data_IF_952409956014
#
_entry.id   IF_952409956014
#
_cell.length_a   1.000
_cell.length_b   1.000
_cell.length_c   1.000
_cell.angle_alpha   90.00
_cell.angle_beta   90.00
_cell.angle_gamma   90.00
#
_symmetry.space_group_name_H-M   'P 1'
#
loop_
_entity.id
_entity.type
_entity.pdbx_description
1 polymer ?
#
# COMPACT_ATOMS: atom_id res chain seq x y z
N UNK A 1 9.13 65.71 45.70
CA UNK A 1 8.93 65.52 46.60
C UNK A 1 7.75 65.93 46.88
N UNK A 2 6.50 65.22 47.61
CA UNK A 2 5.36 65.36 48.66
C UNK A 2 4.59 66.68 48.22
N UNK A 3 3.47 66.04 47.85
CA UNK A 3 2.30 66.46 49.19
C UNK A 3 0.92 65.30 48.60
N UNK A 4 0.59 64.36 49.22
CA UNK A 4 -0.86 63.33 49.82
C UNK A 4 -1.73 65.02 50.39
N UNK A 5 -2.56 64.97 49.58
CA UNK A 5 -4.31 65.55 50.01
C UNK A 5 -5.33 64.29 49.87
N UNK A 6 -5.11 64.13 51.51
CA UNK A 6 -6.79 62.94 51.53
C UNK A 6 -7.84 64.12 51.47
N UNK A 7 -9.04 63.69 50.71
CA UNK A 7 -10.32 64.03 51.24
C UNK A 7 -11.40 63.26 51.14
N UNK A 8 -11.84 62.18 52.18
CA UNK A 8 -12.99 62.41 52.79
C UNK A 8 -13.84 62.10 52.35
N UNK A 9 -14.52 60.72 52.20
CA UNK A 9 -15.41 59.87 52.11
C UNK A 9 -16.67 60.38 52.87
N UNK A 10 -17.57 61.05 52.77
CA UNK A 10 -19.23 61.47 53.32
C UNK A 10 -19.71 61.13 52.42
N UNK A 11 -20.56 59.77 52.92
CA UNK A 11 -22.19 59.34 52.25
C UNK A 11 -23.34 59.83 52.96
N UNK A 12 -24.00 60.29 52.23
CA UNK A 12 -25.35 60.77 52.60
C UNK A 12 -26.45 60.43 51.60
N UNK A 13 -27.25 60.30 51.37
CA UNK A 13 -28.73 60.54 50.76
C UNK A 13 -29.31 60.48 49.87
N UNK A 14 -30.06 59.27 48.71
CA UNK A 14 -30.13 59.36 47.66
C UNK A 14 -31.13 60.66 46.80
N UNK A 15 -31.16 60.94 46.09
CA UNK A 15 -32.40 61.28 45.15
C UNK A 15 -32.02 60.96 43.59
N UNK A 16 -32.60 60.40 42.92
CA UNK A 16 -32.65 60.30 41.38
C UNK A 16 -32.34 61.39 40.67
N UNK A 17 -30.73 61.52 39.87
CA UNK A 17 -31.02 62.11 38.72
C UNK A 17 -30.53 61.42 37.74
N UNK A 18 -31.29 60.88 36.77
CA UNK A 18 -31.41 60.37 35.45
C UNK A 18 -30.10 61.27 34.64
N UNK A 19 -29.03 60.11 34.77
CA UNK A 19 -28.04 60.19 34.10
C UNK A 19 -28.48 59.73 32.94
N UNK A 20 -28.47 60.05 31.58
CA UNK A 20 -28.57 59.79 30.20
C UNK A 20 -27.52 59.11 29.57
N UNK A 21 -27.10 57.96 30.33
CA UNK A 21 -26.62 56.77 30.26
C UNK A 21 -26.52 56.82 28.25
N UNK A 22 -25.95 57.60 27.61
CA UNK A 22 -25.41 57.23 25.88
C UNK A 22 -24.77 55.98 26.09
N UNK A 23 -25.93 54.92 26.15
CA UNK A 23 -24.55 53.29 25.23
C UNK A 23 -24.10 53.97 23.87
N UNK A 24 -22.84 54.15 24.08
CA UNK A 24 -21.76 54.47 23.20
C UNK A 24 -21.95 52.33 22.63
N UNK A 25 -22.42 52.62 21.25
CA UNK A 25 -22.09 51.38 20.80
C UNK A 25 -20.87 50.57 20.63
N UNK A 26 -20.49 50.12 21.71
CA UNK A 26 -19.23 49.10 20.98
C UNK A 26 -18.34 49.26 19.84
N UNK A 27 -17.76 50.35 19.09
CA UNK A 27 -17.30 50.35 18.03
C UNK A 27 -16.29 48.92 17.95
N UNK A 28 -17.11 47.80 17.55
CA UNK A 28 -16.17 46.46 16.97
C UNK A 28 -15.76 47.13 15.79
N UNK A 29 -14.59 47.39 16.02
CA UNK A 29 -13.47 48.08 15.42
C UNK A 29 -13.25 46.73 14.38
N UNK A 30 -14.27 47.01 13.13
CA UNK A 30 -13.85 45.87 11.81
C UNK A 30 -12.46 46.05 11.25
N UNK A 31 -12.00 44.82 11.52
CA UNK A 31 -10.65 44.76 10.86
C UNK A 31 -10.81 43.25 9.53
N UNK A 32 -9.68 43.35 9.00
CA UNK A 32 -9.85 42.79 7.59
C UNK A 32 -8.85 41.68 7.73
N UNK A 33 -9.27 40.38 7.53
CA UNK A 33 -8.24 38.94 7.78
C UNK A 33 -7.32 39.22 6.15
N UNK A 34 -6.10 38.33 6.85
CA UNK A 34 -4.95 38.36 5.52
C UNK A 34 -5.28 37.29 4.85
N UNK A 35 -5.31 36.55 5.83
CA UNK A 35 -5.01 35.05 5.41
C UNK A 35 -6.39 34.17 5.58
N UNK A 36 -7.13 34.02 5.09
CA UNK A 36 -8.41 33.03 4.97
C UNK A 36 -8.66 31.67 4.67
N UNK A 37 -9.05 30.79 4.83
CA UNK A 37 -9.43 28.87 4.59
C UNK A 37 -10.83 29.06 4.55
N UNK A 38 -11.36 28.88 3.52
CA UNK A 38 -13.09 28.41 3.37
C UNK A 38 -13.13 27.11 2.62
N UNK A 39 -14.19 26.27 3.36
CA UNK A 39 -14.30 24.76 2.79
C UNK A 39 -15.41 25.31 1.72
N UNK A 40 -16.65 25.76 2.28
CA UNK A 40 -17.79 26.39 1.06
C UNK A 40 -17.57 27.09 -0.19
N UNK A 41 -18.50 26.92 -1.40
CA UNK A 41 -18.00 27.42 -2.44
C UNK A 41 -18.33 28.39 -2.78
N UNK A 42 -19.09 29.52 -2.09
CA UNK A 42 -18.81 31.12 -1.97
C UNK A 42 -17.87 31.07 -0.21
N UNK A 43 -17.39 32.74 -0.33
CA UNK A 43 -16.72 33.84 0.86
C UNK A 43 -18.25 34.23 0.95
N UNK A 44 -17.84 34.30 2.95
CA UNK A 44 -18.90 35.36 3.16
C UNK A 44 -18.35 36.03 3.83
N UNK A 45 -19.21 37.07 4.77
CA UNK A 45 -18.48 38.47 5.03
C UNK A 45 -17.94 38.68 6.14
N UNK A 46 -18.17 37.48 7.07
CA UNK A 46 -17.79 36.85 8.16
C UNK A 46 -16.15 36.26 8.27
N UNK A 47 -15.93 35.41 7.30
CA UNK A 47 -14.56 35.07 6.13
C UNK A 47 -13.67 36.15 6.08
N UNK A 48 -13.91 37.61 5.56
CA UNK A 48 -13.04 38.69 5.20
C UNK A 48 -13.00 39.63 6.39
N UNK A 49 -14.02 40.00 7.14
CA UNK A 49 -14.19 40.91 8.14
C UNK A 49 -14.55 40.33 9.31
N UNK A 50 -13.79 41.30 10.48
CA UNK A 50 -14.44 40.52 11.87
C UNK A 50 -15.86 40.94 12.64
N UNK A 51 -16.58 40.82 11.52
CA UNK A 51 -18.53 41.06 11.82
C UNK A 51 -19.19 40.21 12.23
N UNK A 52 -19.87 40.38 13.30
CA UNK A 52 -20.72 39.57 14.27
C UNK A 52 -22.04 39.43 13.76
N UNK A 53 -22.98 38.79 13.53
CA UNK A 53 -24.43 38.18 13.81
C UNK A 53 -24.75 38.26 12.57
N UNK A 54 -25.88 37.81 11.86
CA UNK A 54 -26.53 37.65 10.59
C UNK A 54 -25.86 38.15 9.71
N UNK A 55 -25.39 39.08 9.35
CA UNK A 55 -24.44 39.93 8.89
C UNK A 55 -23.40 39.31 7.44
N UNK A 56 -22.47 38.36 8.96
CA UNK A 56 -21.66 37.84 9.03
C UNK A 56 -21.68 35.94 8.01
N UNK A 57 -23.03 35.96 7.42
CA UNK A 57 -23.59 34.81 7.28
C UNK A 57 -23.57 35.27 5.39
N UNK A 58 -23.37 36.64 4.99
CA UNK A 58 -24.21 37.02 3.62
C UNK A 58 -22.69 36.89 3.06
N UNK A 59 -23.25 36.27 1.36
CA UNK A 59 -22.21 35.76 0.61
C UNK A 59 -22.17 36.99 -0.07
N UNK A 60 -20.51 37.07 -0.36
CA UNK A 60 -20.10 38.60 -1.00
C UNK A 60 -19.22 37.76 -2.29
N UNK A 61 -18.61 36.95 -2.35
CA UNK A 61 -18.19 36.22 -3.64
C UNK A 61 -17.98 34.99 -3.94
N UNK A 62 -17.40 34.63 -4.57
CA UNK A 62 -17.19 32.82 -5.13
C UNK A 62 -16.07 32.91 -4.57
N UNK A 63 -15.45 31.38 -3.58
CA UNK A 63 -14.60 30.99 -3.35
C UNK A 63 -13.56 30.17 -4.80
N UNK A 64 -12.63 30.54 -4.87
CA UNK A 64 -11.46 29.53 -5.79
C UNK A 64 -11.61 28.38 -5.69
N UNK A 65 -10.93 27.75 -6.80
CA UNK A 65 -11.17 26.39 -6.84
C UNK A 65 -10.35 25.48 -5.59
N UNK A 66 -10.98 24.11 -4.97
CA UNK A 66 -10.10 23.80 -4.30
C UNK A 66 -8.99 23.57 -4.49
N UNK A 67 -7.59 24.08 -3.45
CA UNK A 67 -6.28 23.56 -3.44
C UNK A 67 -5.80 25.07 -4.50
N UNK A 68 -6.67 26.05 -4.81
CA UNK A 68 -5.90 27.54 -5.66
C UNK A 68 -6.58 28.17 -4.68
N UNK A 69 -6.01 29.80 -4.73
CA UNK A 69 -5.75 30.80 -3.84
C UNK A 69 -6.56 32.33 -4.77
N UNK A 70 -8.02 32.89 -4.40
CA UNK A 70 -7.68 33.81 -4.49
C UNK A 70 -6.93 35.08 -3.97
N UNK A 71 -6.63 36.62 -4.58
CA UNK A 71 -6.36 37.30 -3.43
C UNK A 71 -7.41 38.64 -4.12
N UNK A 72 -7.82 39.50 -3.31
CA UNK A 72 -8.25 40.40 -3.24
C UNK A 72 -7.69 41.61 -2.40
N UNK A 73 -8.08 42.75 -3.44
CA UNK A 73 -6.88 44.06 -3.13
C UNK A 73 -7.87 44.97 -2.31
N UNK A 74 -7.30 46.25 -1.40
CA UNK A 74 -7.95 47.02 -0.66
C UNK A 74 -8.95 47.63 -1.29
N UNK A 75 -9.08 48.08 -2.32
CA UNK A 75 -10.03 48.68 -3.08
C UNK A 75 -11.04 47.86 -3.68
N UNK A 76 -10.69 46.38 -3.68
CA UNK A 76 -12.44 45.49 -3.85
C UNK A 76 -13.13 45.37 -2.32
N UNK A 77 -11.98 45.24 -1.16
CA UNK A 77 -12.52 45.31 0.30
C UNK A 77 -13.26 46.20 0.36
N UNK A 78 -12.86 47.30 0.10
CA UNK A 78 -13.40 49.06 0.48
C UNK A 78 -14.98 48.69 -0.41
N UNK A 79 -15.22 48.58 -1.64
CA UNK A 79 -16.41 48.38 -2.33
C UNK A 79 -17.22 47.39 -1.57
N UNK A 80 -16.87 46.37 -0.73
CA UNK A 80 -17.72 45.40 -0.26
C UNK A 80 -17.90 45.95 1.04
N UNK A 81 -16.88 46.90 2.08
CA UNK A 81 -16.91 47.14 3.23
C UNK A 81 -18.29 47.84 2.99
N UNK A 82 -18.17 49.04 1.86
CA UNK A 82 -19.51 49.80 1.94
C UNK A 82 -20.70 49.87 1.23
N UNK A 83 -20.80 48.67 0.48
CA UNK A 83 -22.00 47.59 0.37
C UNK A 83 -22.70 47.41 1.08
N UNK A 84 -21.93 46.90 2.36
CA UNK A 84 -22.44 46.00 3.16
C UNK A 84 -22.58 47.34 4.73
N UNK A 85 -22.28 48.21 4.66
CA UNK A 85 -22.50 49.74 5.34
C UNK A 85 -21.28 49.39 6.68
N UNK A 86 -20.56 48.84 6.44
CA UNK A 86 -19.13 48.37 7.45
C UNK A 86 -18.48 49.98 7.73
N UNK A 87 -18.21 49.80 8.98
CA UNK A 87 -17.13 51.09 9.22
C UNK A 87 -15.45 50.31 8.83
N UNK A 88 -15.03 50.38 7.83
CA UNK A 88 -13.92 49.97 7.60
C UNK A 88 -13.31 50.51 6.40
N UNK A 89 -12.00 51.35 6.65
CA UNK A 89 -11.48 51.87 6.01
C UNK A 89 -9.93 51.21 5.11
N UNK A 90 -9.08 51.05 4.33
CA UNK A 90 -8.26 50.66 3.84
C UNK A 90 -7.32 51.79 4.87
N UNK A 91 -6.20 50.72 5.65
CA UNK A 91 -4.73 52.15 6.01
C UNK A 91 -3.84 52.26 5.20
N UNK A 92 -3.66 51.36 3.81
CA UNK A 92 -3.13 51.47 3.23
C UNK A 92 -3.17 50.75 1.80
N UNK A 93 -3.04 50.89 0.35
CA UNK A 93 -3.08 50.29 -0.73
C UNK A 93 -2.91 48.55 -1.08
N UNK A 94 -1.67 48.80 0.14
CA UNK A 94 -0.85 47.03 0.65
C UNK A 94 -2.00 45.93 0.98
N UNK A 95 -2.95 46.62 1.94
CA UNK A 95 -3.92 45.41 2.76
C UNK A 95 -3.92 44.05 1.23
N UNK A 96 -4.31 43.30 1.83
CA UNK A 96 -4.72 42.02 0.60
C UNK A 96 -5.34 41.06 1.76
N UNK A 97 -6.12 40.71 1.27
CA UNK A 97 -7.20 39.36 2.00
C UNK A 97 -6.85 38.37 0.61
N UNK A 98 -5.98 37.15 1.30
CA UNK A 98 -5.63 35.72 0.49
C UNK A 98 -6.41 34.93 0.94
N UNK A 99 -7.93 34.45 0.14
CA UNK A 99 -8.58 33.53 0.34
C UNK A 99 -7.98 32.03 -0.25
N UNK A 100 -7.93 30.93 0.30
CA UNK A 100 -7.79 29.80 -0.05
C UNK A 100 -8.53 28.56 0.42
N UNK A 101 -9.19 28.14 -0.01
CA UNK A 101 -9.73 27.46 -0.45
C UNK A 101 -9.38 26.05 0.14
N UNK A 102 -9.61 25.62 1.29
CA UNK A 102 -9.08 23.71 1.73
C UNK A 102 -9.22 22.87 0.68
N UNK A 103 -8.57 21.62 0.10
CA UNK A 103 -8.40 20.70 -0.62
C UNK A 103 -7.78 19.67 0.06
N UNK A 104 -8.82 18.78 0.37
CA UNK A 104 -7.93 17.58 0.54
C UNK A 104 -7.80 16.64 -0.94
N UNK A 105 -6.46 16.39 -0.85
CA UNK A 105 -5.92 15.47 -2.26
C UNK A 105 -6.47 14.17 -1.57
N UNK A 106 -7.19 13.55 -2.87
CA UNK A 106 -7.46 12.02 -2.78
C UNK A 106 -6.33 11.48 -3.55
N UNK A 107 -5.91 10.50 -2.47
CA UNK A 107 -5.08 9.51 -3.14
C UNK A 107 -5.28 8.11 -3.88
N UNK A 108 -4.00 8.12 -4.68
CA UNK A 108 -4.75 6.88 -5.77
C UNK A 108 -5.05 5.64 -5.09
N UNK A 109 -4.59 5.51 -3.90
CA UNK A 109 -4.73 4.35 -3.29
C UNK A 109 -6.23 4.41 -2.60
N UNK A 110 -6.97 4.92 -2.24
CA UNK A 110 -7.97 5.88 -1.70
C UNK A 110 -9.00 4.91 -2.84
N UNK A 111 -8.69 5.85 -4.55
CA UNK A 111 -9.56 5.74 -5.20
C UNK A 111 -8.89 3.97 -5.88
N UNK A 112 -7.97 3.16 -5.80
CA UNK A 112 -8.22 1.87 -5.75
C UNK A 112 -8.30 0.79 -4.89
N UNK A 113 -8.54 1.46 -3.62
CA UNK A 113 -9.24 0.81 -3.02
C UNK A 113 -10.74 0.43 -2.98
N UNK A 114 -11.22 1.69 -3.21
CA UNK A 114 -12.61 1.61 -3.71
C UNK A 114 -13.21 1.17 -4.62
N UNK A 115 -12.30 1.33 -5.90
CA UNK A 115 -12.56 -0.01 -6.86
C UNK A 115 -12.55 -1.00 -7.01
N UNK A 116 -11.38 -1.51 -5.78
CA UNK A 116 -10.96 -2.76 -5.76
C UNK A 116 -12.33 -3.73 -5.15
N UNK A 117 -13.09 -2.61 -3.92
CA UNK A 117 -14.00 -3.51 -3.76
C UNK A 117 -15.47 -3.63 -4.00
N UNK A 118 -15.90 -2.56 -4.79
CA UNK A 118 -16.61 -2.52 -5.82
C UNK A 118 -16.42 -3.48 -7.05
N UNK A 119 -15.40 -4.17 -7.45
CA UNK A 119 -15.29 -5.09 -8.32
C UNK A 119 -15.70 -6.38 -7.64
N UNK A 120 -14.83 -6.27 -6.48
CA UNK A 120 -15.36 -7.75 -5.56
C UNK A 120 -17.26 -7.92 -5.74
N UNK A 121 -17.42 -6.88 -5.23
CA UNK A 121 -18.84 -7.00 -4.78
C UNK A 121 -19.45 -7.64 -6.52
N UNK A 122 -18.94 -6.77 -7.79
CA UNK A 122 -19.55 -7.34 -9.11
C UNK A 122 -18.89 -8.78 -9.16
N UNK A 123 -18.35 -9.63 -8.36
CA UNK A 123 -17.94 -11.02 -8.80
C UNK A 123 -16.68 -10.68 -9.35
N UNK A 124 -15.83 -9.82 -9.36
CA UNK A 124 -14.19 -9.86 -9.45
C UNK A 124 -13.33 -10.99 -8.45
N UNK A 125 -11.76 -11.46 -8.87
CA UNK A 125 -11.69 -12.21 -7.73
C UNK A 125 -11.33 -11.54 -7.27
N UNK A 126 -10.97 -11.88 -5.58
CA UNK A 126 -10.12 -10.71 -4.85
C UNK A 126 -8.36 -10.90 -4.61
N UNK A 127 -7.92 -11.48 -6.19
CA UNK A 127 -6.55 -12.20 -5.84
C UNK A 127 -6.13 -11.49 -7.21
N UNK A 128 -6.76 -10.48 -7.54
CA UNK A 128 -6.47 -9.90 -8.72
C UNK A 128 -5.70 -8.34 -8.47
N UNK A 129 -4.58 -8.43 -9.64
CA UNK A 129 -4.17 -6.76 -9.65
C UNK A 129 -4.98 -6.50 -10.64
N UNK A 130 -5.02 -5.05 -10.19
CA UNK A 130 -6.31 -3.65 -10.34
C UNK A 130 -5.32 -3.10 -11.40
N UNK A 131 -4.95 -2.29 -12.49
CA UNK A 131 -4.30 -1.69 -13.17
C UNK A 131 -4.95 -1.05 -13.86
N UNK A 132 -4.65 0.31 -13.50
CA UNK A 132 -5.74 1.49 -13.84
C UNK A 132 -5.06 2.13 -15.32
N UNK A 133 -5.85 2.33 -16.29
CA UNK A 133 -5.54 3.01 -17.62
C UNK A 133 -4.78 4.29 -17.85
N UNK A 134 -5.50 5.05 -16.51
CA UNK A 134 -5.05 6.29 -15.59
C UNK A 134 -4.01 6.68 -15.08
N UNK A 135 -3.01 6.68 -14.81
CA UNK A 135 -2.37 5.81 -13.26
C UNK A 135 -1.91 7.58 -12.74
N UNK A 136 -2.38 8.67 -13.33
CA UNK A 136 -1.67 10.13 -13.17
C UNK A 136 -3.20 10.96 -12.53
N UNK A 137 -3.93 10.08 -12.37
CA UNK A 137 -5.13 11.75 -11.48
C UNK A 137 -5.22 11.77 -10.26
N UNK A 138 -4.22 12.41 -9.71
CA UNK A 138 -4.19 13.21 -8.22
C UNK A 138 -5.62 14.84 -8.82
N UNK A 139 -6.19 14.50 -7.58
CA UNK A 139 -7.83 15.40 -7.45
C UNK A 139 -7.34 16.03 -6.18
N UNK A 140 -7.71 17.12 -6.59
CA UNK A 140 -8.37 17.91 -4.76
C UNK A 140 -9.39 18.63 -5.00
N UNK A 141 -10.38 17.67 -4.10
CA UNK A 141 -11.49 18.24 -3.55
C UNK A 141 -11.79 18.90 -2.59
N UNK A 142 -12.97 19.66 -2.83
CA UNK A 142 -13.25 20.79 -1.50
C UNK A 142 -13.01 19.72 -0.16
N UNK A 143 -11.84 20.58 1.03
CA UNK A 143 -12.36 19.83 2.19
C UNK A 143 -13.31 20.66 2.89
N UNK A 144 -14.99 19.63 3.12
CA UNK A 144 -15.86 19.82 3.98
C UNK A 144 -16.74 18.77 3.80
N UNK A 145 -16.63 18.44 2.49
CA UNK A 145 -17.70 17.38 2.79
C UNK A 145 -17.30 15.87 2.94
N UNK A 146 -18.28 14.99 3.22
CA UNK A 146 -17.81 13.36 3.59
C UNK A 146 -16.50 13.18 2.97
N UNK A 147 -15.17 12.84 3.39
CA UNK A 147 -14.13 12.24 3.23
C UNK A 147 -14.47 10.62 2.38
N UNK A 148 -14.04 10.68 1.09
CA UNK A 148 -14.34 9.26 0.64
C UNK A 148 -14.30 9.58 -1.39
N UNK A 149 -14.31 8.36 -1.55
CA UNK A 149 -14.23 8.43 -3.10
C UNK A 149 -15.25 7.00 -3.06
N UNK A 150 -16.57 7.82 -3.64
CA UNK A 150 -17.91 6.89 -4.05
C UNK A 150 -17.80 6.28 -5.27
N UNK A 151 -18.13 5.26 -5.25
CA UNK A 151 -18.02 4.14 -6.88
C UNK A 151 -19.59 4.41 -7.07
N UNK A 152 -20.27 5.27 -8.23
CA UNK A 152 -21.91 5.88 -8.44
C UNK A 152 -21.89 4.25 -9.44
N UNK A 153 -21.36 3.55 -10.35
CA UNK A 153 -21.70 3.00 -11.38
C UNK A 153 -20.12 2.01 -11.88
N UNK A 154 -20.48 0.62 -12.00
CA UNK A 154 -19.31 0.08 -12.82
C UNK A 154 -19.41 -0.78 -13.00
N UNK A 155 -18.68 -0.72 -14.51
CA UNK A 155 -19.52 -2.33 -15.60
C UNK A 155 -17.82 -2.67 -15.78
N UNK A 156 -17.77 -4.13 -15.20
CA UNK A 156 -16.97 -4.86 -15.31
C UNK A 156 -17.29 -6.30 -16.61
N UNK A 157 -16.48 -6.47 -16.99
CA UNK A 157 -16.55 -7.58 -18.29
C UNK A 157 -15.92 -8.81 -17.91
N UNK A 158 -16.42 -9.85 -17.43
CA UNK A 158 -15.44 -10.93 -16.86
C UNK A 158 -14.56 -11.97 -17.87
N UNK A 159 -15.11 -11.45 -19.28
CA UNK A 159 -14.06 -12.15 -20.37
C UNK A 159 -13.23 -11.19 -20.72
N UNK A 160 -12.89 -9.96 -21.15
CA UNK A 160 -12.07 -9.34 -21.34
C UNK A 160 -11.39 -8.90 -20.15
N UNK A 161 -11.79 -8.83 -18.74
CA UNK A 161 -10.84 -8.33 -17.45
C UNK A 161 -10.91 -6.94 -17.61
N UNK A 162 -12.06 -6.26 -18.07
CA UNK A 162 -11.92 -5.08 -18.50
C UNK A 162 -12.90 -4.25 -17.31
N UNK A 163 -12.40 -3.37 -17.26
CA UNK A 163 -13.86 -2.48 -16.10
C UNK A 163 -13.67 -1.05 -16.76
N UNK A 164 -14.75 -0.14 -16.19
CA UNK A 164 -15.04 0.94 -16.32
C UNK A 164 -15.85 1.18 -15.51
N UNK A 165 -15.69 2.66 -14.62
CA UNK A 165 -16.12 2.56 -13.31
C UNK A 165 -16.42 4.52 -13.71
N UNK A 166 -17.84 5.22 -12.39
CA UNK A 166 -17.70 6.43 -12.27
C UNK A 166 -17.74 6.54 -10.88
N UNK A 167 -16.44 6.94 -10.15
CA UNK A 167 -16.26 7.82 -9.40
C UNK A 167 -16.47 9.06 -9.21
N UNK A 168 -17.30 9.39 -8.27
CA UNK A 168 -17.57 10.59 -7.36
C UNK A 168 -17.24 10.88 -6.27
N UNK A 169 -16.26 12.53 -6.07
CA UNK A 169 -15.20 12.83 -4.81
C UNK A 169 -15.76 14.06 -4.88
N UNK A 170 -16.33 14.63 -3.65
CA UNK A 170 -16.44 13.61 -2.61
C UNK A 170 -17.59 13.15 -2.29
N UNK A 171 -17.77 11.84 -1.85
CA UNK A 171 -18.69 10.70 -1.70
C UNK A 171 -19.89 11.55 -1.11
N UNK A 172 -21.36 11.61 -1.85
CA UNK A 172 -22.29 11.45 -1.13
C UNK A 172 -22.28 13.15 -1.52
N UNK A 173 -21.64 14.28 -2.11
CA UNK A 173 -22.01 15.30 -2.39
C UNK A 173 -22.87 15.48 -3.95
N UNK A 174 -23.75 16.69 -3.86
CA UNK A 174 -24.70 16.94 -4.95
C UNK A 174 -23.73 18.08 -5.95
N UNK A 175 -22.46 18.41 -5.66
CA UNK A 175 -21.36 18.76 -6.34
C UNK A 175 -20.29 18.27 -6.54
N UNK A 176 -20.34 16.61 -6.02
CA UNK A 176 -19.61 15.87 -6.40
C UNK A 176 -19.09 15.68 -7.86
N UNK A 177 -17.45 15.88 -7.71
CA UNK A 177 -16.85 15.87 -9.54
C UNK A 177 -17.22 14.49 -9.76
N UNK A 178 -17.81 13.85 -10.80
CA UNK A 178 -17.00 13.20 -11.52
C UNK A 178 -16.50 12.47 -12.30
N UNK A 179 -15.82 11.26 -12.41
CA UNK A 179 -14.42 10.82 -13.31
C UNK A 179 -14.68 9.79 -13.72
N UNK A 180 -14.52 9.64 -14.60
CA UNK A 180 -14.53 7.89 -15.46
C UNK A 180 -13.31 7.42 -15.62
N UNK A 181 -12.65 6.14 -15.00
CA UNK A 181 -11.75 5.60 -14.61
C UNK A 181 -11.89 4.33 -15.35
N UNK A 182 -10.59 3.90 -16.29
CA UNK A 182 -10.77 2.61 -16.64
C UNK A 182 -9.77 1.53 -16.11
N UNK A 183 -9.42 0.13 -16.56
CA UNK A 183 -8.55 -0.28 -16.03
C UNK A 183 -8.92 -1.60 -17.18
N UNK A 184 -7.65 -2.69 -16.51
CA UNK A 184 -8.09 -4.16 -16.54
C UNK A 184 -7.14 -4.57 -15.40
N UNK A 185 -8.37 -6.09 -15.11
CA UNK A 185 -7.83 -6.85 -14.03
C UNK A 185 -6.78 -7.56 -14.55
N UNK A 186 -5.67 -8.05 -13.84
CA UNK A 186 -4.64 -9.70 -14.14
C UNK A 186 -4.93 -10.49 -13.25
N UNK A 187 -5.04 -11.56 -12.95
CA UNK A 187 -5.16 -12.73 -12.40
C UNK A 187 -3.59 -12.90 -11.85
N UNK A 188 -3.62 -12.79 -10.17
CA UNK A 188 -2.47 -13.14 -9.68
C UNK A 188 -2.62 -14.52 -8.86
N UNK A 189 -1.22 -14.78 -9.39
CA UNK A 189 -0.83 -16.28 -8.14
C UNK A 189 0.47 -15.89 -7.37
N UNK A 190 0.07 -15.91 -6.39
CA UNK A 190 1.29 -16.26 -5.40
C UNK A 190 2.62 -17.33 -5.68
N UNK A 191 3.87 -17.08 -6.08
CA UNK A 191 4.56 -18.27 -6.08
C UNK A 191 5.89 -18.34 -5.06
N UNK A 192 6.48 -19.36 -4.66
CA UNK A 192 7.49 -19.22 -3.98
C UNK A 192 8.92 -18.70 -5.01
N UNK A 193 9.69 -18.09 -4.70
CA UNK A 193 10.83 -17.33 -5.38
C UNK A 193 12.32 -17.75 -4.35
N UNK A 194 13.30 -17.46 -4.79
CA UNK A 194 14.19 -17.82 -3.94
C UNK A 194 14.58 -15.82 -3.33
N UNK A 195 15.27 -16.18 -2.48
CA UNK A 195 15.19 -14.78 -1.73
C UNK A 195 16.83 -14.41 -1.91
N UNK A 196 17.92 -15.35 -2.21
CA UNK A 196 19.14 -15.33 -2.89
C UNK A 196 19.42 -16.19 -3.83
N UNK A 197 20.94 -16.09 -4.47
CA UNK A 197 21.13 -17.09 -5.66
C UNK A 197 21.69 -18.48 -4.84
N UNK A 198 21.14 -19.68 -5.64
CA UNK A 198 21.11 -20.84 -4.98
C UNK A 198 22.25 -20.85 -6.06
N UNK A 199 23.29 -22.33 -5.76
CA UNK A 199 24.13 -22.54 -7.04
C UNK A 199 23.39 -24.32 -6.72
N UNK A 200 24.06 -25.11 -7.99
CA UNK A 200 23.94 -26.08 -8.17
C UNK A 200 24.72 -27.01 -7.23
N UNK A 201 24.03 -28.02 -6.57
CA UNK A 201 24.39 -28.78 -5.54
C UNK A 201 23.79 -28.64 -4.39
N UNK A 202 23.50 -27.11 -4.31
CA UNK A 202 22.91 -26.87 -3.00
C UNK A 202 21.55 -26.94 -2.97
N UNK A 203 21.11 -26.82 -1.11
CA UNK A 203 19.54 -27.36 -0.47
C UNK A 203 18.85 -26.39 -0.66
N UNK A 204 17.90 -26.41 -1.13
CA UNK A 204 17.14 -25.10 -0.96
C UNK A 204 16.31 -25.57 0.27
N UNK A 205 16.33 -24.16 1.66
CA UNK A 205 16.18 -24.28 2.62
C UNK A 205 14.64 -23.25 2.44
N UNK A 206 14.08 -23.64 3.99
CA UNK A 206 12.53 -22.34 4.18
C UNK A 206 12.93 -20.69 4.34
N UNK A 207 14.71 -20.79 5.01
CA UNK A 207 14.75 -19.48 5.05
C UNK A 207 15.41 -19.16 3.84
N UNK A 208 15.67 -19.72 1.86
CA UNK A 208 15.71 -19.30 1.45
C UNK A 208 14.61 -18.84 0.06
N UNK A 209 13.08 -19.17 1.17
CA UNK A 209 12.24 -18.86 -0.25
C UNK A 209 11.14 -17.45 0.14
N UNK A 210 10.87 -16.47 -0.49
CA UNK A 210 10.10 -15.62 -0.46
C UNK A 210 8.95 -15.63 -1.50
N UNK A 211 7.63 -15.42 -1.06
CA UNK A 211 6.62 -15.20 -1.86
C UNK A 211 6.20 -13.94 -2.46
N UNK A 212 6.12 -14.14 -3.74
CA UNK A 212 6.02 -12.86 -4.44
C UNK A 212 4.12 -12.66 -5.33
N UNK A 213 3.65 -12.12 -5.68
CA UNK A 213 2.62 -11.97 -6.53
C UNK A 213 2.92 -11.97 -7.99
N UNK A 214 2.76 -12.65 -8.79
CA UNK A 214 3.28 -12.76 -10.15
C UNK A 214 1.37 -13.00 -11.03
N UNK A 215 1.57 -12.17 -11.79
CA UNK A 215 0.14 -11.88 -13.04
C UNK A 215 0.47 -13.44 -13.46
N UNK A 216 -0.73 -14.71 -13.69
CA UNK A 216 -0.94 -15.62 -14.14
C UNK A 216 -0.26 -16.16 -15.33
N UNK A 217 -0.83 -14.86 -16.53
CA UNK A 217 -0.20 -15.22 -17.88
C UNK A 217 1.42 -15.03 -18.07
N UNK A 218 1.71 -14.85 -17.12
CA UNK A 218 3.61 -14.63 -17.35
C UNK A 218 4.26 -16.33 -16.24
N UNK A 219 3.26 -17.17 -15.62
CA UNK A 219 3.75 -18.04 -15.12
C UNK A 219 3.93 -19.09 -16.49
N UNK A 220 5.39 -19.69 -16.06
CA UNK A 220 5.34 -21.02 -17.43
C UNK A 220 4.93 -22.22 -16.94
N UNK A 221 3.81 -22.64 -18.02
CA UNK A 221 3.72 -24.37 -17.67
C UNK A 221 5.05 -25.09 -16.41
N UNK A 222 4.55 -25.97 -15.36
CA UNK A 222 5.13 -26.54 -14.25
C UNK A 222 6.20 -25.18 -13.51
N UNK A 223 5.71 -24.27 -13.61
CA UNK A 223 5.74 -23.18 -12.43
C UNK A 223 5.94 -23.84 -11.05
N UNK A 224 6.82 -23.59 -10.06
CA UNK A 224 6.28 -24.14 -8.66
C UNK A 224 5.57 -23.56 -7.80
N UNK A 225 4.53 -23.77 -7.32
CA UNK A 225 3.51 -22.97 -6.52
C UNK A 225 3.26 -23.29 -4.85
N UNK A 226 3.86 -24.36 -4.85
CA UNK A 226 4.28 -24.66 -3.26
C UNK A 226 5.41 -24.81 -2.81
N UNK A 227 6.11 -24.43 -1.31
CA UNK A 227 7.16 -24.26 -1.18
C UNK A 227 7.98 -25.83 -0.70
N UNK A 228 6.52 -26.48 -0.26
CA UNK A 228 7.24 -27.96 -0.24
C UNK A 228 7.76 -28.58 -1.30
N UNK A 229 7.70 -28.06 -2.57
CA UNK A 229 8.05 -28.52 -3.91
C UNK A 229 9.98 -28.05 -4.19
N UNK A 230 10.07 -27.39 -3.28
CA UNK A 230 11.46 -26.47 -3.17
C UNK A 230 11.92 -27.00 -2.00
N UNK A 231 11.23 -26.67 -0.78
CA UNK A 231 12.44 -27.58 0.55
C UNK A 231 13.14 -28.45 0.23
N UNK A 232 14.13 -28.52 0.60
CA UNK A 232 14.77 -30.09 0.82
C UNK A 232 15.45 -30.64 -0.73
N UNK A 233 15.04 -29.46 -1.59
CA UNK A 233 15.34 -30.28 -3.03
C UNK A 233 16.84 -29.14 -3.65
N UNK A 234 17.32 -29.32 -4.55
CA UNK A 234 18.74 -29.16 -5.07
C UNK A 234 18.38 -28.79 -6.40
N UNK A 235 18.87 -27.37 -6.96
CA UNK A 235 18.92 -27.20 -8.43
C UNK A 235 19.84 -27.55 -8.96
N UNK A 236 19.36 -27.91 -10.36
CA UNK A 236 20.26 -28.67 -11.01
C UNK A 236 21.35 -27.37 -11.97
N UNK A 237 20.95 -26.13 -12.07
CA UNK A 237 21.73 -25.58 -12.47
C UNK A 237 21.57 -24.04 -11.54
N UNK A 238 22.54 -23.25 -11.17
CA UNK A 238 22.20 -21.83 -10.35
C UNK A 238 20.88 -21.64 -10.67
N UNK A 239 20.17 -21.00 -9.70
CA UNK A 239 19.17 -20.45 -9.64
C UNK A 239 18.91 -19.30 -9.03
N UNK A 240 18.46 -17.87 -9.78
CA UNK A 240 19.09 -16.48 -9.51
C UNK A 240 17.62 -16.23 -8.30
N UNK A 241 17.47 -15.13 -7.19
CA UNK A 241 16.85 -14.62 -6.63
C UNK A 241 15.57 -13.89 -7.67
N UNK A 242 14.65 -14.26 -6.88
CA UNK A 242 12.98 -13.21 -7.48
C UNK A 242 12.66 -13.78 -8.62
N UNK A 243 13.01 -14.76 -9.16
CA UNK A 243 12.44 -15.13 -10.32
C UNK A 243 11.53 -16.62 -10.18
N UNK A 244 10.26 -17.02 -11.19
CA UNK A 244 9.56 -18.52 -10.97
C UNK A 244 10.68 -19.20 -11.26
N UNK A 245 10.53 -20.55 -10.58
CA UNK A 245 11.35 -21.57 -9.90
C UNK A 245 10.18 -23.14 -11.05
N UNK A 246 10.44 -23.30 -12.44
CA UNK A 246 10.28 -24.41 -12.82
C UNK A 246 10.58 -25.59 -11.99
N UNK A 247 9.44 -26.75 -11.77
CA UNK A 247 9.97 -28.10 -11.31
C UNK A 247 10.82 -29.03 -12.07
N UNK A 248 11.00 -28.43 -13.43
CA UNK A 248 12.36 -29.51 -13.74
C UNK A 248 13.37 -29.13 -13.60
N UNK A 249 13.79 -27.86 -13.13
CA UNK A 249 14.87 -27.10 -12.47
C UNK A 249 15.35 -27.25 -11.02
N UNK A 250 15.10 -28.25 -10.50
CA UNK A 250 15.25 -28.86 -9.21
C UNK A 250 14.96 -30.27 -9.11
N UNK A 251 15.76 -30.88 -8.41
CA UNK A 251 15.74 -31.83 -8.03
C UNK A 251 16.05 -32.42 -6.61
N UNK A 252 16.06 -33.98 -5.95
CA UNK A 252 16.72 -34.31 -4.84
C UNK A 252 17.96 -34.54 -5.08
N UNK A 253 18.36 -33.74 -3.87
CA UNK A 253 20.02 -33.97 -3.74
C UNK A 253 20.75 -35.21 -3.73
N UNK A 254 21.73 -35.01 -4.37
CA UNK A 254 22.48 -35.88 -4.73
C UNK A 254 23.18 -36.61 -3.19
N UNK A 255 23.01 -37.59 -2.65
CA UNK A 255 23.85 -37.89 -1.31
C UNK A 255 25.04 -38.76 -1.99
N UNK A 256 24.75 -39.32 -3.22
CA UNK A 256 26.20 -40.06 -3.55
C UNK A 256 26.54 -39.72 -5.38
N UNK A 257 27.76 -38.67 -5.38
CA UNK A 257 27.84 -38.62 -6.55
C UNK A 257 28.61 -39.78 -7.35
N UNK A 258 28.73 -39.76 -9.03
CA UNK A 258 29.23 -40.55 -9.66
C UNK A 258 30.64 -40.51 -9.34
N UNK A 259 31.25 -41.64 -9.25
CA UNK A 259 32.90 -41.68 -9.00
C UNK A 259 33.05 -41.25 -7.51
N UNK A 260 32.22 -41.25 -7.18
CA UNK A 260 32.76 -40.78 -5.60
C UNK A 260 33.00 -41.89 -4.61
N UNK A 261 34.15 -42.01 -4.01
CA UNK A 261 34.47 -43.41 -3.04
C UNK A 261 33.43 -43.01 -2.03
N UNK A 262 32.77 -44.48 -1.48
CA UNK A 262 31.58 -43.90 -0.41
C UNK A 262 31.55 -45.84 0.05
N UNK A 263 30.91 -45.81 0.50
CA UNK A 263 30.54 -46.80 2.53
C UNK A 263 29.59 -47.66 2.08
N UNK A 264 29.29 -48.99 1.34
CA UNK A 264 28.68 -50.22 1.38
C UNK A 264 28.49 -50.80 2.62
N UNK A 265 27.22 -50.64 3.28
CA UNK A 265 26.88 -51.30 4.42
C UNK A 265 25.74 -52.62 3.87
N UNK A 266 26.18 -53.73 4.65
CA UNK A 266 25.05 -55.03 4.37
C UNK A 266 25.43 -55.28 5.93
N UNK A 267 24.10 -55.23 6.08
CA UNK A 267 23.02 -55.44 7.83
C UNK A 267 22.84 -57.02 7.38
N UNK A 268 23.50 -58.72 8.03
CA UNK A 268 22.52 -59.42 8.21
C UNK A 268 22.29 -59.49 9.88
N UNK A 269 21.29 -60.61 9.88
CA UNK A 269 20.60 -60.59 11.34
C UNK A 269 21.39 -60.70 12.39
N UNK A 270 22.63 -60.86 11.80
CA UNK A 270 23.88 -61.52 13.25
C UNK A 270 25.41 -60.41 12.68
N UNK A 271 25.12 -60.16 12.00
CA UNK A 271 26.37 -59.39 11.21
C UNK A 271 26.17 -57.85 10.34
N UNK A 272 27.36 -57.29 10.89
CA UNK A 272 27.31 -55.71 9.84
C UNK A 272 28.73 -55.77 9.16
N UNK A 273 28.74 -55.81 7.92
CA UNK A 273 29.54 -55.57 7.21
C UNK A 273 29.82 -54.42 6.02
N UNK A 274 31.11 -53.85 6.47
CA UNK A 274 31.70 -52.52 5.57
C UNK A 274 32.38 -52.87 5.00
N UNK A 275 32.40 -51.60 3.41
CA UNK A 275 33.39 -52.07 2.31
C UNK A 275 33.09 -51.01 1.47
N UNK A 276 34.31 -50.26 1.38
CA UNK A 276 34.42 -49.37 0.17
C UNK A 276 34.33 -49.40 -1.55
N UNK A 277 33.65 -48.61 -1.94
CA UNK A 277 33.46 -48.99 -3.51
C UNK A 277 33.29 -47.22 -4.08
N UNK A 278 33.22 -47.40 -5.43
CA UNK A 278 33.12 -46.30 -6.65
C UNK A 278 31.54 -46.28 -6.96
N UNK A 279 31.36 -45.08 -6.56
CA UNK A 279 29.55 -45.57 -7.23
C UNK A 279 29.91 -45.13 -8.83
N UNK A 280 29.08 -45.72 -9.26
CA UNK A 280 28.93 -45.32 -11.22
C UNK A 280 27.80 -44.49 -11.81
N UNK A 281 26.61 -44.50 -10.96
CA UNK A 281 25.45 -43.62 -11.16
C UNK A 281 25.63 -42.72 -9.75
N UNK A 282 24.82 -41.47 -10.02
CA UNK A 282 24.55 -40.76 -9.06
C UNK A 282 23.00 -41.05 -8.28
N UNK A 283 23.60 -41.19 -7.31
CA UNK A 283 21.91 -41.56 -6.19
C UNK A 283 20.98 -40.24 -5.39
N UNK A 284 19.79 -40.24 -5.28
CA UNK A 284 19.44 -39.23 -4.44
C UNK A 284 19.16 -40.35 -2.98
N UNK A 285 18.38 -39.87 -2.13
CA UNK A 285 18.25 -41.27 -0.57
C UNK A 285 17.05 -42.10 -1.27
N UNK A 286 17.15 -43.41 -0.58
CA UNK A 286 16.23 -44.07 -1.72
C UNK A 286 17.16 -45.03 -3.04
N UNK A 287 17.44 -44.13 -3.64
CA UNK A 287 17.85 -44.88 -5.48
C UNK A 287 19.06 -45.92 -4.93
N UNK A 288 18.45 -47.13 -5.71
CA UNK A 288 19.40 -47.77 -6.14
C UNK A 288 20.52 -47.56 -7.43
N UNK A 289 21.73 -47.51 -6.54
CA UNK A 289 22.85 -47.32 -7.52
C UNK A 289 24.01 -48.10 -8.15
N UNK A 290 24.42 -48.56 -9.17
CA UNK A 290 25.53 -49.66 -9.31
C UNK A 290 27.11 -48.57 -8.66
N UNK A 291 27.68 -49.73 -7.91
CA UNK A 291 28.75 -49.24 -7.36
C UNK A 291 29.66 -50.73 -7.63
N UNK A 292 31.13 -50.00 -8.15
CA UNK A 292 32.16 -50.89 -8.61
C UNK A 292 33.15 -50.63 -6.63
N UNK A 293 32.83 -52.40 -6.42
CA UNK A 293 33.77 -52.65 -4.93
C UNK A 293 35.27 -52.36 -5.55
N UNK A 294 36.16 -51.66 -4.69
CA UNK A 294 37.32 -51.19 -4.70
C UNK A 294 38.63 -52.60 -4.57
N UNK A 295 38.05 -53.57 -3.89
CA UNK A 295 38.63 -54.79 -3.29
C UNK A 295 38.77 -55.85 -4.01
N UNK A 296 37.77 -56.00 -4.76
CA UNK A 296 37.37 -57.41 -5.40
C UNK A 296 36.56 -56.97 -7.23
N UNK A 297 37.01 -55.52 -6.93
CA UNK A 297 36.26 -54.91 -8.87
C UNK A 297 34.72 -55.59 -9.35
N UNK A 298 34.28 -56.05 -8.30
CA UNK A 298 32.81 -56.74 -9.02
C UNK A 298 31.79 -55.47 -8.66
N UNK A 299 30.99 -55.16 -9.59
CA UNK A 299 29.89 -54.48 -9.52
C UNK A 299 28.88 -54.69 -9.12
N UNK A 300 28.17 -53.78 -7.21
CA UNK A 300 27.30 -54.63 -6.97
C UNK A 300 25.91 -52.88 -6.88
N UNK A 301 25.24 -53.83 -6.71
CA UNK A 301 23.41 -52.87 -6.73
C UNK A 301 23.47 -52.56 -5.12
N UNK A 302 23.33 -51.14 -4.63
CA UNK A 302 23.02 -50.80 -3.46
C UNK A 302 22.20 -49.88 -3.30
N UNK A 303 21.16 -49.69 -2.21
CA UNK A 303 20.10 -48.87 -1.97
C UNK A 303 20.85 -47.30 -1.25
N UNK A 304 20.70 -45.98 -1.88
CA UNK A 304 21.23 -44.93 -1.10
C UNK A 304 20.54 -44.75 0.68
N UNK A 305 21.52 -44.68 1.28
CA UNK A 305 20.86 -44.38 2.62
C UNK A 305 21.28 -43.24 3.38
N UNK A 306 22.32 -42.25 2.83
CA UNK A 306 22.49 -41.41 3.62
C UNK A 306 24.10 -40.84 2.49
N UNK A 307 24.41 -39.57 3.01
CA UNK A 307 25.57 -39.10 2.15
C UNK A 307 26.85 -40.25 2.53
N UNK A 308 27.08 -40.38 1.39
CA UNK A 308 28.43 -41.07 0.71
C UNK A 308 28.06 -42.66 1.34
N UNK A 309 26.75 -42.92 1.92
CA UNK A 309 26.45 -44.63 2.50
C UNK A 309 25.23 -45.26 1.62
N UNK A 310 25.72 -46.53 1.29
CA UNK A 310 24.69 -47.40 1.00
C UNK A 310 24.69 -48.51 1.33
N UNK A 311 23.18 -48.81 1.10
CA UNK A 311 22.88 -50.70 2.08
C UNK A 311 22.72 -51.70 1.15
N UNK A 312 23.78 -52.75 0.67
CA UNK A 312 23.74 -53.50 0.31
C UNK A 312 22.51 -54.66 0.26
N UNK A 313 21.49 -54.90 -0.71
CA UNK A 313 20.57 -55.63 -0.03
C UNK A 313 21.55 -57.35 -0.49
N UNK A 314 21.31 -58.31 0.17
CA UNK A 314 21.56 -59.92 -0.13
C UNK A 314 20.80 -60.13 -1.14
N UNK A 315 20.76 -59.82 -2.55
CA UNK A 315 19.87 -60.74 -3.19
C UNK A 315 20.29 -62.11 -2.74
N UNK A 316 19.45 -62.83 -2.21
CA UNK A 316 19.35 -64.47 -2.34
C UNK A 316 19.25 -64.90 -3.72
N UNK A 317 20.30 -65.12 -4.38
CA UNK A 317 20.10 -65.88 -5.96
C UNK A 317 21.43 -67.19 -5.41
N UNK A 318 20.42 -67.82 -4.87
CA UNK A 318 20.96 -69.45 -4.67
C UNK A 318 20.57 -69.61 -6.53
N UNK A 319 21.46 -69.61 -7.24
CA UNK A 319 21.75 -70.11 -8.52
C UNK A 319 21.47 -71.40 -8.26
N UNK A 320 21.36 -72.44 -7.99
CA UNK A 320 21.11 -73.65 -8.05
C UNK A 320 20.60 -74.15 -9.65
N UNK A 321 21.77 -74.53 -9.95
CA UNK A 321 21.94 -75.08 -11.27
C UNK A 321 23.26 -75.93 -11.50
#
# INVERSE_FOLDING_TARGET
>A
MRIIIIATLILIGGTSFDAFAKSFPTETNVMVRNAIKVDAAVIKLGDLFTVKGEKAETAVAYAPQPGKRATFDAKWLYRVARAYKLNWRPINDRIRAVVVRESQVISNDEIHDAIRDALVEKGADPNTEIVLSNKFLKFHVAGGSLSGVAVDEINFQRRSQRFTAIISAPAGDANAKQIRVSGRLYQTVEVPVLSRRVLAGETIKEEDIKWIKLRSGRLQANTVTGEAELIGKTPRRGLRAGFPILASSVRRPILVAKGSLITMVLRAPKMLLTAQGKALDNGSDGDVIRINNTQSNKIVEAEVIGHGRVAVRTTSMIAMN
#
